data_IF_919163199407
#
_entry.id   IF_919163199407
#
_cell.length_a   1.000
_cell.length_b   1.000
_cell.length_c   1.000
_cell.angle_alpha   90.00
_cell.angle_beta   90.00
_cell.angle_gamma   90.00
#
_symmetry.space_group_name_H-M   'P 1'
#
loop_
_entity.id
_entity.type
_entity.pdbx_description
1 polymer ?
#
# COMPACT_ATOMS: atom_id res chain seq x y z
N UNK A 1 26.87 -70.29 4.63
CA UNK A 1 26.02 -69.58 5.59
C UNK A 1 26.60 -68.19 5.26
N UNK A 2 25.44 -67.24 4.12
CA UNK A 2 26.05 -66.11 3.76
C UNK A 2 25.11 -65.10 4.74
N UNK A 3 25.62 -64.11 5.22
CA UNK A 3 25.66 -63.31 5.78
C UNK A 3 25.07 -61.71 4.98
N UNK A 4 24.14 -61.20 4.72
CA UNK A 4 23.55 -60.31 3.92
C UNK A 4 24.04 -59.34 5.49
N UNK A 5 24.64 -58.63 4.67
CA UNK A 5 25.11 -56.97 5.21
C UNK A 5 23.77 -56.41 4.68
N UNK A 6 23.11 -55.72 5.66
CA UNK A 6 22.02 -54.86 5.65
C UNK A 6 22.41 -53.38 5.53
N UNK A 7 22.64 -52.84 3.97
CA UNK A 7 22.64 -51.80 3.35
C UNK A 7 21.80 -50.37 4.46
N UNK A 8 22.43 -50.23 5.87
CA UNK A 8 21.79 -48.58 5.96
C UNK A 8 21.13 -47.50 4.94
N UNK A 9 20.29 -47.53 4.58
CA UNK A 9 19.95 -45.97 3.81
C UNK A 9 20.11 -45.12 4.74
N UNK A 10 20.77 -44.65 4.47
CA UNK A 10 21.12 -43.26 5.18
C UNK A 10 19.97 -42.06 4.41
N UNK A 11 18.98 -42.22 5.65
CA UNK A 11 17.93 -41.14 4.91
C UNK A 11 18.73 -39.65 4.95
N UNK A 12 19.31 -39.30 3.80
CA UNK A 12 19.47 -38.28 3.80
C UNK A 12 18.86 -36.59 4.31
N UNK A 13 19.61 -36.12 4.82
CA UNK A 13 18.67 -35.04 5.79
C UNK A 13 18.54 -34.16 4.52
N UNK A 14 16.91 -33.77 4.46
CA UNK A 14 16.20 -33.14 3.72
C UNK A 14 17.09 -31.69 3.91
N UNK A 15 17.62 -31.60 3.03
CA UNK A 15 18.44 -29.95 3.18
C UNK A 15 17.95 -28.74 3.65
N UNK A 16 17.46 -28.27 4.66
CA UNK A 16 16.92 -27.65 5.21
C UNK A 16 17.27 -25.92 4.80
N UNK A 17 17.89 -26.04 3.63
CA UNK A 17 18.64 -24.74 2.66
C UNK A 17 17.37 -24.49 2.36
N UNK A 18 16.15 -25.25 2.04
CA UNK A 18 15.70 -24.64 0.68
C UNK A 18 14.27 -24.28 1.74
N UNK A 19 14.14 -23.60 2.93
CA UNK A 19 12.59 -23.07 3.47
C UNK A 19 13.08 -21.73 3.07
N UNK A 20 12.04 -20.82 2.65
CA UNK A 20 11.71 -19.80 2.29
C UNK A 20 10.37 -19.38 2.62
N UNK A 21 10.33 -18.33 3.29
CA UNK A 21 8.80 -17.50 3.25
C UNK A 21 8.35 -16.06 2.67
N UNK A 22 7.95 -17.33 1.15
CA UNK A 22 7.52 -16.56 0.35
C UNK A 22 5.77 -16.18 0.63
N UNK A 23 5.38 -14.65 0.58
CA UNK A 23 4.00 -14.39 1.45
C UNK A 23 3.52 -14.03 -0.05
N UNK A 24 2.04 -13.78 0.00
CA UNK A 24 0.73 -13.40 -0.51
C UNK A 24 0.33 -12.38 0.64
N UNK A 25 0.78 -11.20 0.76
CA UNK A 25 -0.14 -10.11 1.48
C UNK A 25 -1.49 -9.99 0.87
N UNK A 26 -2.49 -9.58 1.98
CA UNK A 26 -3.53 -8.65 1.53
C UNK A 26 -3.49 -7.78 2.78
N UNK A 27 -4.27 -6.63 2.51
CA UNK A 27 -4.29 -5.37 3.64
C UNK A 27 -5.10 -4.12 3.29
N UNK A 28 -5.77 -3.72 4.50
CA UNK A 28 -6.40 -3.06 4.46
C UNK A 28 -6.45 -1.73 5.28
N UNK A 29 -6.55 -0.70 4.93
CA UNK A 29 -5.89 0.70 5.46
C UNK A 29 -6.81 1.81 5.28
N UNK A 30 -7.01 2.40 6.61
CA UNK A 30 -7.13 3.74 6.33
C UNK A 30 -6.53 5.29 6.03
N UNK A 31 -6.73 6.15 4.69
CA UNK A 31 -6.01 6.77 3.95
C UNK A 31 -6.18 8.13 4.47
N UNK A 32 -5.10 8.79 5.57
CA UNK A 32 -5.28 10.11 5.92
C UNK A 32 -4.24 11.05 4.68
N UNK A 33 -5.39 12.02 4.29
CA UNK A 33 -4.52 13.25 3.99
C UNK A 33 -3.58 14.16 4.46
N UNK A 34 -2.61 14.10 4.86
CA UNK A 34 -1.81 15.06 5.05
C UNK A 34 -1.76 16.59 4.32
N UNK A 35 -1.08 17.76 5.27
CA UNK A 35 -0.81 18.69 4.38
C UNK A 35 -1.84 19.53 2.87
N UNK A 36 -2.91 19.22 3.96
CA UNK A 36 -4.44 20.08 3.27
C UNK A 36 -4.23 21.48 2.90
N UNK A 37 -4.85 22.04 1.92
CA UNK A 37 -5.22 23.21 1.95
C UNK A 37 -6.09 23.46 2.59
N UNK A 38 -6.42 25.08 2.73
CA UNK A 38 -7.54 25.44 3.92
C UNK A 38 -8.67 25.53 3.16
N UNK A 39 -9.81 25.04 4.68
CA UNK A 39 -11.08 24.50 4.28
C UNK A 39 -11.51 23.40 3.69
N UNK A 40 -10.09 22.40 3.08
CA UNK A 40 -10.01 20.85 2.70
C UNK A 40 -10.02 20.69 3.51
N UNK A 41 -11.24 19.46 3.79
CA UNK A 41 -11.36 18.26 5.12
C UNK A 41 -11.59 16.92 4.24
N UNK A 42 -11.45 15.70 5.09
CA UNK A 42 -11.83 14.42 4.70
C UNK A 42 -13.34 14.04 5.41
N UNK A 43 -14.01 13.32 4.62
CA UNK A 43 -15.03 13.24 5.13
C UNK A 43 -15.08 11.53 4.49
N UNK A 44 -16.39 11.12 5.14
CA UNK A 44 -16.59 9.36 5.22
C UNK A 44 -15.23 8.68 5.66
N UNK A 45 -15.49 7.48 4.50
CA UNK A 45 -14.11 6.78 5.06
C UNK A 45 -13.19 6.53 3.95
N UNK A 46 -11.85 6.82 4.07
CA UNK A 46 -10.71 6.93 3.13
C UNK A 46 -10.48 5.67 3.70
N UNK A 47 -10.55 4.84 2.35
CA UNK A 47 -9.56 3.80 2.71
C UNK A 47 -8.81 3.29 1.52
N UNK A 48 -8.27 2.04 1.47
CA UNK A 48 -6.83 1.21 0.37
C UNK A 48 -6.76 0.11 0.71
N UNK A 49 -6.95 -0.86 -0.32
CA UNK A 49 -6.96 -2.42 -0.14
C UNK A 49 -5.66 -2.50 -0.94
N UNK A 50 -4.92 -3.52 -0.48
CA UNK A 50 -3.80 -3.66 -0.90
C UNK A 50 -3.61 -5.33 -1.04
N UNK A 51 -2.54 -6.07 -2.42
CA UNK A 51 -2.48 -7.11 -2.39
C UNK A 51 -1.48 -7.20 -3.18
N UNK A 52 -0.65 -8.51 -2.73
CA UNK A 52 0.59 -8.91 -3.94
C UNK A 52 1.53 -9.83 -2.96
N UNK A 53 2.44 -10.12 -3.70
CA UNK A 53 3.21 -11.26 -3.78
C UNK A 53 4.62 -10.49 -3.27
N UNK A 54 5.39 -10.98 -2.16
CA UNK A 54 6.82 -10.90 -1.78
C UNK A 54 7.50 -12.09 -1.56
N UNK A 55 8.62 -11.91 -2.25
CA UNK A 55 9.72 -13.20 -1.92
C UNK A 55 10.73 -12.93 -1.05
N UNK A 56 11.03 -13.87 -0.07
CA UNK A 56 11.73 -13.46 0.73
C UNK A 56 13.23 -14.44 0.27
N UNK A 57 14.14 -12.99 0.80
CA UNK A 57 15.52 -13.82 0.48
C UNK A 57 16.65 -13.62 1.88
N UNK A 58 16.14 -14.82 2.80
CA UNK A 58 17.01 -14.57 3.44
C UNK A 58 18.48 -14.61 3.69
N UNK A 59 19.71 -13.71 4.65
CA UNK A 59 20.39 -13.19 4.66
C UNK A 59 20.84 -13.95 5.52
N UNK A 60 20.58 -14.49 6.74
CA UNK A 60 21.57 -15.73 7.79
C UNK A 60 21.37 -16.88 7.55
N UNK A 61 21.95 -17.99 8.26
CA UNK A 61 21.82 -19.16 8.37
C UNK A 61 20.67 -19.19 9.10
N UNK A 62 20.77 -18.31 10.36
CA UNK A 62 18.87 -18.38 11.78
C UNK A 62 17.98 -18.48 10.75
N UNK A 63 18.20 -17.45 9.15
CA UNK A 63 17.19 -17.17 8.64
C UNK A 63 16.02 -16.00 9.57
N UNK A 64 16.46 -15.53 10.35
CA UNK A 64 15.27 -14.57 11.43
C UNK A 64 15.96 -13.18 10.31
N UNK A 65 16.24 -12.89 9.56
CA UNK A 65 16.38 -11.59 8.81
C UNK A 65 16.67 -11.85 7.59
N UNK A 66 15.99 -10.93 6.77
CA UNK A 66 16.07 -10.74 5.35
C UNK A 66 15.78 -9.81 4.50
N UNK A 67 15.86 -9.52 3.07
CA UNK A 67 15.09 -9.03 2.24
C UNK A 67 14.22 -9.37 1.42
N UNK A 68 13.15 -8.47 1.47
CA UNK A 68 12.00 -8.74 0.44
C UNK A 68 11.42 -7.96 -0.88
N UNK A 69 11.41 -8.65 -1.76
CA UNK A 69 11.08 -7.78 -2.99
C UNK A 69 10.09 -8.41 -3.37
N UNK A 70 8.71 -7.64 -3.76
CA UNK A 70 7.75 -8.23 -4.22
C UNK A 70 6.89 -7.15 -5.77
N UNK A 71 5.71 -7.98 -5.75
CA UNK A 71 4.89 -7.05 -6.77
C UNK A 71 3.51 -7.30 -6.74
N UNK A 72 2.77 -6.09 -6.45
CA UNK A 72 1.43 -5.69 -5.74
C UNK A 72 0.65 -4.83 -6.43
N UNK A 73 -0.63 -4.90 -5.83
CA UNK A 73 -1.88 -4.01 -6.69
C UNK A 73 -1.94 -3.02 -5.54
N UNK A 74 -2.80 -1.98 -5.55
CA UNK A 74 -3.18 -1.37 -4.46
C UNK A 74 -4.27 -0.60 -5.38
N UNK A 75 -5.82 -0.70 -4.40
CA UNK A 75 -6.42 0.78 -5.02
C UNK A 75 -6.98 1.61 -3.36
N UNK A 76 -6.36 3.17 -3.67
CA UNK A 76 -7.12 3.35 -2.77
C UNK A 76 -7.78 4.79 -3.47
N UNK A 77 -8.94 4.92 -2.14
CA UNK A 77 -10.00 5.89 -2.08
C UNK A 77 -9.65 7.08 -1.39
N UNK A 78 -9.88 8.35 -1.69
CA UNK A 78 -9.63 9.74 -0.80
C UNK A 78 -11.17 10.14 -0.77
N UNK A 79 -11.73 10.29 0.00
CA UNK A 79 -13.04 10.71 0.43
C UNK A 79 -12.85 12.61 1.05
N UNK A 80 -12.79 13.72 0.44
CA UNK A 80 -12.48 15.29 0.39
C UNK A 80 -14.17 16.06 0.32
N UNK A 81 -13.80 17.31 0.21
CA UNK A 81 -14.67 18.20 0.07
C UNK A 81 -14.23 18.96 -0.76
N UNK A 82 -12.91 18.78 -1.00
CA UNK A 82 -11.82 18.93 -2.44
C UNK A 82 -12.36 18.62 -4.14
N UNK A 83 -13.05 19.39 -4.76
CA UNK A 83 -13.95 18.96 -6.04
C UNK A 83 -12.71 19.22 -6.65
N UNK A 84 -12.94 18.37 -8.11
CA UNK A 84 -11.97 18.35 -9.06
C UNK A 84 -13.09 18.39 -10.36
N UNK A 85 -12.76 19.71 -10.86
CA UNK A 85 -13.93 19.43 -12.81
C UNK A 85 -12.99 20.03 -13.66
N UNK A 86 -13.12 19.32 -14.36
CA UNK A 86 -13.02 19.50 -16.40
C UNK A 86 -13.55 20.93 -16.64
N UNK A 87 -12.46 21.82 -16.75
CA UNK A 87 -12.81 23.03 -17.43
C UNK A 87 -11.61 22.93 -19.28
N UNK A 88 -12.23 23.81 -19.64
CA UNK A 88 -11.68 24.58 -21.11
C UNK A 88 -10.04 24.14 -21.44
N UNK A 89 -9.24 24.87 -20.33
CA UNK A 89 -7.94 24.87 -19.33
C UNK A 89 -7.67 23.89 -18.68
N UNK A 90 -7.97 22.95 -18.22
CA UNK A 90 -7.48 21.72 -17.69
C UNK A 90 -8.64 21.36 -16.45
N UNK A 91 -7.71 20.82 -15.43
CA UNK A 91 -8.98 20.39 -14.04
C UNK A 91 -8.50 21.68 -13.19
N UNK A 92 -9.95 22.25 -12.66
CA UNK A 92 -9.60 23.03 -11.42
C UNK A 92 -10.04 22.44 -10.08
N UNK A 93 -9.81 23.01 -8.86
CA UNK A 93 -10.13 22.85 -8.00
C UNK A 93 -10.55 23.38 -7.05
N UNK A 94 -11.80 23.07 -6.07
CA UNK A 94 -12.49 24.23 -5.50
C UNK A 94 -12.82 23.38 -3.62
N UNK A 95 -12.84 23.82 -2.66
CA UNK A 95 -13.67 23.48 -1.63
C UNK A 95 -14.79 23.70 -1.87
N UNK A 96 -15.96 22.16 -1.92
CA UNK A 96 -17.27 22.16 -2.17
C UNK A 96 -17.85 23.19 -0.76
N UNK A 97 -18.41 24.49 -0.89
CA UNK A 97 -18.84 24.92 -0.59
C UNK A 97 -20.61 24.12 0.85
N UNK A 98 -20.48 24.83 2.07
CA UNK A 98 -21.24 23.79 2.75
C UNK A 98 -22.57 23.85 2.88
N UNK A 99 -23.27 24.73 1.57
CA UNK A 99 -24.18 25.06 1.63
C UNK A 99 -24.64 24.42 0.55
N UNK A 100 -23.43 23.51 -0.02
CA UNK A 100 -24.01 22.46 -0.97
C UNK A 100 -24.24 20.50 -0.47
N UNK A 101 -25.26 20.49 -1.08
CA UNK A 101 -25.27 19.23 -0.58
C UNK A 101 -24.82 17.94 -1.74
N UNK A 102 -23.65 17.19 -1.10
CA UNK A 102 -23.22 15.80 -2.08
C UNK A 102 -23.01 14.65 -1.23
N UNK A 103 -23.34 13.30 -2.51
CA UNK A 103 -23.63 12.26 -1.66
C UNK A 103 -22.36 11.85 -1.48
N UNK A 104 -21.11 11.69 -2.49
CA UNK A 104 -19.98 11.88 -2.68
C UNK A 104 -18.97 12.47 -3.59
N UNK A 105 -17.60 12.49 -2.61
CA UNK A 105 -16.91 13.40 -3.49
C UNK A 105 -15.79 12.54 -3.29
N UNK A 106 -14.91 11.99 -4.35
CA UNK A 106 -13.84 11.20 -4.19
C UNK A 106 -12.40 11.01 -5.58
N UNK A 107 -11.71 11.11 -4.56
CA UNK A 107 -10.07 10.78 -5.96
C UNK A 107 -10.22 8.99 -5.56
N UNK A 108 -9.89 8.49 -6.84
CA UNK A 108 -9.84 6.98 -6.68
C UNK A 108 -8.08 6.58 -7.42
N UNK A 109 -7.20 6.11 -6.88
CA UNK A 109 -6.53 5.55 -8.01
C UNK A 109 -5.91 4.01 -7.77
N UNK A 110 -5.65 3.45 -8.58
CA UNK A 110 -5.05 2.18 -8.67
C UNK A 110 -3.66 2.32 -8.88
N UNK A 111 -2.70 1.37 -8.53
CA UNK A 111 -1.65 1.05 -8.48
C UNK A 111 -1.03 -0.01 -8.52
N UNK A 112 -0.10 0.05 -9.36
CA UNK A 112 1.17 -1.32 -9.03
C UNK A 112 2.18 -0.95 -8.51
N UNK A 113 2.39 -2.09 -7.23
CA UNK A 113 3.15 -1.44 -6.70
C UNK A 113 4.74 -2.46 -6.41
N UNK A 114 5.45 -1.92 -6.05
CA UNK A 114 6.89 -3.14 -6.05
C UNK A 114 7.81 -2.44 -4.32
N UNK A 115 7.05 -3.90 -3.78
CA UNK A 115 7.83 -3.55 -1.83
C UNK A 115 9.42 -4.06 -1.99
N UNK A 116 10.20 -3.10 -1.41
CA UNK A 116 11.15 -3.73 -0.65
C UNK A 116 11.40 -3.07 0.38
N UNK A 117 11.72 -4.50 0.74
CA UNK A 117 11.46 -4.52 2.62
C UNK A 117 12.64 -5.44 3.30
N UNK A 118 13.08 -4.71 4.22
CA UNK A 118 13.85 -5.46 5.27
C UNK A 118 12.79 -6.38 6.20
N UNK A 119 13.41 -7.72 6.45
CA UNK A 119 12.55 -8.10 7.16
C UNK A 119 13.09 -8.99 8.49
N UNK A 120 12.60 -8.57 10.15
CA UNK A 120 13.45 -9.52 10.98
C UNK A 120 12.11 -10.32 11.51
N UNK A 121 12.22 -11.38 11.78
CA UNK A 121 11.42 -12.20 12.35
C UNK A 121 12.17 -13.38 13.31
N UNK A 122 11.22 -13.98 14.20
CA UNK A 122 11.25 -14.92 15.31
C UNK A 122 10.99 -16.63 14.42
N UNK A 123 11.31 -16.56 13.68
CA UNK A 123 10.43 -17.90 13.01
C UNK A 123 11.76 -18.88 13.30
N UNK A 124 11.16 -20.17 13.41
CA UNK A 124 12.09 -21.46 13.35
C UNK A 124 11.46 -22.22 12.29
N UNK A 125 12.15 -23.11 11.70
CA UNK A 125 11.68 -24.20 11.12
C UNK A 125 10.66 -25.34 11.26
N UNK A 126 10.75 -24.98 12.79
CA UNK A 126 9.29 -26.09 13.37
C UNK A 126 7.97 -24.95 13.95
N UNK A 127 8.41 -24.24 14.00
CA UNK A 127 7.04 -22.76 14.70
C UNK A 127 7.04 -21.76 13.64
N UNK A 128 5.28 -22.15 13.38
CA UNK A 128 4.87 -21.27 12.42
C UNK A 128 4.69 -19.98 12.95
N UNK A 129 4.01 -20.07 14.56
CA UNK A 129 3.81 -18.73 15.11
C UNK A 129 4.78 -17.90 15.32
N UNK A 130 4.89 -16.64 14.95
CA UNK A 130 6.39 -15.93 15.20
C UNK A 130 6.22 -14.50 15.32
N UNK A 131 6.71 -13.61 15.86
CA UNK A 131 6.32 -12.04 15.70
C UNK A 131 7.61 -11.80 14.47
N UNK A 132 6.97 -10.80 13.95
CA UNK A 132 7.49 -10.61 12.60
C UNK A 132 7.65 -8.50 12.73
N UNK A 133 8.85 -8.21 12.06
CA UNK A 133 8.80 -6.45 12.16
C UNK A 133 9.51 -6.42 10.73
N UNK A 134 9.00 -5.85 10.06
CA UNK A 134 9.19 -5.55 8.30
C UNK A 134 9.32 -3.99 8.00
N UNK A 135 10.21 -3.89 7.27
CA UNK A 135 10.23 -1.73 6.70
C UNK A 135 10.94 -1.83 5.79
N UNK A 136 10.26 -1.04 4.87
CA UNK A 136 11.13 -0.58 3.79
C UNK A 136 10.36 0.48 3.22
N UNK A 137 10.88 0.72 1.69
CA UNK A 137 10.15 1.31 0.70
C UNK A 137 9.63 0.63 -0.74
N UNK A 138 8.67 1.03 -0.87
CA UNK A 138 7.00 0.98 -1.89
C UNK A 138 7.40 1.95 -2.49
N UNK A 139 7.84 1.32 -3.86
CA UNK A 139 7.63 2.30 -5.14
C UNK A 139 6.09 1.82 -5.69
N UNK A 140 5.00 3.05 -5.73
CA UNK A 140 4.20 2.74 -6.55
C UNK A 140 4.08 3.47 -7.98
N UNK A 141 3.02 2.95 -8.90
CA UNK A 141 2.70 3.21 -10.38
C UNK A 141 1.13 3.73 -10.69
N UNK A 142 0.45 4.67 -10.40
CA UNK A 142 -0.77 4.68 -10.81
C UNK A 142 -0.90 4.45 -12.15
N UNK A 143 -1.58 3.91 -12.76
CA UNK A 143 -1.85 3.18 -13.91
C UNK A 143 -3.34 3.37 -14.55
N UNK A 144 -4.18 3.74 -13.46
CA UNK A 144 -5.44 4.33 -13.66
C UNK A 144 -6.17 5.16 -12.31
N UNK A 145 -6.87 5.85 -12.67
CA UNK A 145 -7.30 6.81 -11.39
C UNK A 145 -8.77 7.11 -12.29
N UNK A 146 -9.41 8.01 -11.26
CA UNK A 146 -10.60 9.06 -11.67
C UNK A 146 -10.95 9.89 -9.96
N UNK A 147 -11.73 10.97 -10.85
CA UNK A 147 -11.94 11.91 -9.91
C UNK A 147 -13.35 11.19 -10.10
N UNK A 148 -14.50 11.46 -9.01
CA UNK A 148 -15.82 11.14 -8.94
C UNK A 148 -16.13 12.08 -8.07
N UNK A 149 -17.64 12.88 -8.63
CA UNK A 149 -18.35 13.62 -7.55
C UNK A 149 -20.07 13.14 -8.43
N UNK A 150 -20.84 13.11 -6.88
CA UNK A 150 -22.15 12.64 -7.31
C UNK A 150 -23.03 13.75 -6.30
N UNK A 151 -23.53 14.54 -6.89
CA UNK A 151 -24.53 15.82 -6.08
C UNK A 151 -25.42 16.10 -6.61
N UNK A 152 -26.36 16.79 -6.05
CA UNK A 152 -28.06 17.03 -6.99
C UNK A 152 -28.22 17.47 -8.34
N UNK A 153 -26.69 18.08 -8.32
CA UNK A 153 -26.77 18.34 -10.44
C UNK A 153 -26.12 17.58 -11.08
N UNK A 154 -26.10 16.11 -10.59
CA UNK A 154 -25.60 14.96 -11.55
C UNK A 154 -24.57 14.42 -10.73
N UNK A 155 -24.21 13.87 -12.01
CA UNK A 155 -22.95 12.59 -11.26
C UNK A 155 -21.71 13.23 -12.39
N UNK A 156 -20.32 12.87 -12.26
CA UNK A 156 -19.06 13.92 -12.69
C UNK A 156 -18.05 12.60 -12.36
N UNK A 157 -17.40 12.36 -13.52
CA UNK A 157 -16.63 10.86 -13.62
C UNK A 157 -15.48 11.33 -14.64
N UNK A 158 -14.34 11.39 -14.26
CA UNK A 158 -13.02 11.58 -15.41
C UNK A 158 -11.66 11.08 -14.89
N UNK A 159 -10.20 10.79 -15.64
CA UNK A 159 -9.09 10.81 -15.54
C UNK A 159 -8.64 11.68 -14.71
N UNK A 160 -7.83 11.77 -14.09
CA UNK A 160 -7.93 13.12 -12.94
C UNK A 160 -5.94 12.85 -13.65
N UNK A 161 -5.23 13.97 -15.08
CA UNK A 161 -3.95 13.57 -15.10
C UNK A 161 -3.36 14.74 -14.41
N UNK A 162 -3.57 15.30 -13.08
CA UNK A 162 -3.16 16.07 -12.39
C UNK A 162 -2.42 15.34 -11.28
N UNK A 163 -2.53 14.25 -11.05
CA UNK A 163 -2.39 13.16 -10.06
C UNK A 163 -0.86 12.84 -10.38
N UNK A 164 0.71 12.75 -9.61
CA UNK A 164 1.48 11.88 -9.80
C UNK A 164 1.69 10.77 -10.21
N UNK A 165 1.73 10.36 -11.13
CA UNK A 165 1.73 9.13 -11.71
C UNK A 165 2.76 8.00 -10.65
N UNK A 166 3.67 8.94 -10.32
CA UNK A 166 4.86 8.00 -9.40
C UNK A 166 4.97 8.13 -8.23
N UNK A 167 4.44 7.11 -7.00
CA UNK A 167 4.20 7.64 -5.97
C UNK A 167 5.66 6.69 -5.15
N UNK A 168 5.75 7.07 -4.16
CA UNK A 168 7.08 7.04 -3.23
C UNK A 168 6.71 6.84 -1.66
N UNK A 169 6.26 5.44 -0.94
CA UNK A 169 6.01 5.22 0.63
C UNK A 169 7.11 4.65 1.19
N UNK A 170 7.34 5.25 2.39
CA UNK A 170 7.90 4.50 3.21
C UNK A 170 7.23 3.63 4.42
N UNK A 171 7.16 2.31 4.59
CA UNK A 171 6.48 1.76 5.77
C UNK A 171 7.35 0.57 6.78
N UNK A 172 6.22 0.56 7.36
CA UNK A 172 6.92 -0.22 8.83
C UNK A 172 5.51 -1.00 8.62
N UNK A 173 6.10 -2.52 9.43
CA UNK A 173 4.55 -3.66 9.71
C UNK A 173 5.53 -4.48 10.27
N UNK A 174 4.24 -4.40 11.91
CA UNK A 174 4.93 -5.28 12.87
C UNK A 174 3.90 -6.21 13.39
N UNK A 175 3.93 -7.76 13.74
CA UNK A 175 3.03 -8.65 14.14
C UNK A 175 3.05 -9.66 14.32
N UNK A 176 2.51 -10.49 15.01
CA UNK A 176 2.57 -11.84 15.37
C UNK A 176 1.66 -12.49 14.33
N UNK A 177 2.10 -13.74 14.17
CA UNK A 177 1.29 -15.10 12.84
C UNK A 177 1.08 -14.05 11.52
N UNK A 178 0.15 -14.43 11.49
CA UNK A 178 -1.04 -13.84 10.44
C UNK A 178 -1.03 -12.27 10.50
N UNK A 179 -1.35 -11.65 11.42
CA UNK A 179 -2.06 -10.81 11.79
C UNK A 179 -0.93 -9.44 11.80
N UNK A 180 -0.96 -8.10 11.55
CA UNK A 180 0.02 -7.56 11.23
C UNK A 180 -0.32 -5.71 10.86
N UNK A 181 -0.21 -5.02 12.16
CA UNK A 181 -0.30 -3.96 11.77
C UNK A 181 0.42 -3.00 10.93
N UNK A 182 0.29 -2.44 10.04
CA UNK A 182 0.42 -1.52 9.33
C UNK A 182 0.51 -0.27 9.20
N UNK A 183 1.93 0.65 8.82
CA UNK A 183 1.42 2.08 8.51
C UNK A 183 2.71 2.56 7.37
N UNK A 184 2.29 3.64 6.49
CA UNK A 184 2.89 4.10 5.78
C UNK A 184 2.68 5.41 5.56
N UNK A 185 3.96 6.04 4.86
CA UNK A 185 3.74 7.38 4.75
C UNK A 185 4.73 8.09 3.36
N UNK A 186 3.69 8.37 2.61
CA UNK A 186 4.16 9.25 1.03
C UNK A 186 5.39 10.25 1.09
N UNK A 187 5.96 9.91 0.73
CA UNK A 187 7.35 10.66 0.54
C UNK A 187 7.24 12.06 -0.81
N UNK A 188 6.13 11.99 -1.35
CA UNK A 188 6.10 12.81 -2.41
C UNK A 188 4.29 13.09 -2.43
N UNK A 189 4.22 14.10 -2.74
CA UNK A 189 2.62 14.46 -3.12
C UNK A 189 1.84 13.63 -4.01
N UNK A 190 0.79 13.68 -4.27
CA UNK A 190 -0.39 13.07 -4.29
C UNK A 190 -0.35 14.00 -5.63
N UNK A 191 -0.78 15.33 -5.93
CA UNK A 191 -0.45 16.33 -7.00
C UNK A 191 0.52 16.28 -7.72
N UNK A 192 0.70 16.35 -8.75
CA UNK A 192 1.91 17.04 -9.94
C UNK A 192 2.08 18.95 -8.98
N UNK A 193 3.67 19.24 -8.98
CA UNK A 193 3.87 20.46 -8.01
C UNK A 193 3.31 21.80 -8.76
N UNK A 194 3.00 21.57 -10.06
CA UNK A 194 2.14 23.12 -10.63
C UNK A 194 0.57 22.81 -10.17
N UNK A 195 0.05 22.07 -9.37
CA UNK A 195 -1.36 21.99 -9.75
C UNK A 195 -1.98 22.90 -8.30
N UNK A 196 -2.43 23.70 -8.35
CA UNK A 196 -3.27 24.62 -7.00
C UNK A 196 -4.62 24.61 -7.34
N UNK A 197 -5.34 25.17 -6.19
CA UNK A 197 -6.39 25.42 -5.97
C UNK A 197 -7.19 26.91 -6.63
N UNK A 198 -8.56 26.99 -7.39
CA UNK A 198 -9.12 28.04 -7.53
C UNK A 198 -8.64 29.40 -6.84
N UNK A 199 -8.43 29.51 -5.53
CA UNK A 199 -7.94 30.15 -4.52
C UNK A 199 -6.01 30.79 -4.47
N UNK A 200 -5.33 29.80 -4.81
CA UNK A 200 -4.13 29.47 -5.37
C UNK A 200 -3.35 29.35 -4.60
N UNK A 201 -3.88 28.12 -3.60
CA UNK A 201 -3.12 27.62 -2.81
C UNK A 201 -2.66 26.15 -3.01
N UNK A 202 -1.40 25.63 -3.43
CA UNK A 202 -0.82 24.76 -3.55
C UNK A 202 -1.39 22.91 -3.16
N UNK A 203 -1.84 22.13 -3.67
CA UNK A 203 -2.02 20.49 -3.60
C UNK A 203 -0.87 19.90 -3.16
N UNK A 204 -0.61 20.07 -2.29
CA UNK A 204 0.73 20.07 -1.50
C UNK A 204 0.52 18.13 -0.79
N UNK A 205 -0.62 17.71 -0.83
CA UNK A 205 -1.14 16.82 -0.22
C UNK A 205 -0.47 15.24 0.05
N UNK A 206 0.27 14.69 0.99
CA UNK A 206 0.34 13.59 1.59
C UNK A 206 -0.35 12.70 1.54
N UNK A 207 -0.13 11.45 1.57
CA UNK A 207 -0.68 9.94 2.25
C UNK A 207 0.30 9.66 3.66
N UNK A 208 -0.49 9.71 4.81
CA UNK A 208 -0.52 8.70 5.91
C UNK A 208 -1.31 7.81 5.88
N UNK A 209 -0.78 6.67 6.02
CA UNK A 209 -1.77 5.38 5.20
C UNK A 209 -1.46 4.08 7.51
N UNK A 210 -2.75 3.85 7.83
CA UNK A 210 -2.27 2.83 8.54
C UNK A 210 -3.63 2.03 8.91
N UNK A 211 -2.97 0.68 9.21
CA UNK A 211 -4.34 -0.25 8.81
C UNK A 211 -3.84 -1.97 9.50
N UNK A 212 -4.14 -2.45 8.74
CA UNK A 212 -3.53 -4.27 8.75
C UNK A 212 -3.13 -4.92 7.76
N UNK A 213 -1.88 -5.37 8.24
CA UNK A 213 -1.63 -6.37 6.28
C UNK A 213 -1.64 -8.00 7.41
N UNK A 214 -2.27 -8.82 6.26
CA UNK A 214 -2.08 -10.48 6.64
C UNK A 214 -1.20 -10.66 5.32
N UNK A 215 -0.31 -11.63 5.47
CA UNK A 215 0.62 -12.50 5.13
C UNK A 215 0.62 -13.52 5.57
N UNK A 216 -0.13 -14.28 4.42
CA UNK A 216 -0.09 -15.91 3.67
C UNK A 216 1.10 -16.33 3.24
N UNK A 217 1.11 -18.14 4.20
CA UNK A 217 2.43 -18.67 3.62
C UNK A 217 1.96 -19.51 1.83
#
# INVERSE_FOLDING_TARGET
MNLIAQDSLTLESIDSTSYREDHIYMGITYNILLERPSGISQNNLPYGIQLGYIRDIPINKARNFGFGIGLGYALNNYFTNLQAAETLDGISYAAIPDDVSFKRNKIETHLLEMPLEVRWRTSTSTNYKFWRIYGGVKLGYIFANASKFVGDGGKLKFSNDDLRKFQTDIYFSFGYNTWNFYASYGLNRIFKPEVDTISGEQLEMKVLKAGLVFYLL
#
